data_IF_293611515910
#
_entry.id   IF_293611515910
#
_cell.length_a   1.000
_cell.length_b   1.000
_cell.length_c   1.000
_cell.angle_alpha   90.00
_cell.angle_beta   90.00
_cell.angle_gamma   90.00
#
_symmetry.space_group_name_H-M   'P 1'
#
loop_
_entity.id
_entity.type
_entity.pdbx_description
1 polymer ?
#
# COMPACT_ATOMS: atom_id res chain seq x y z
N UNK A 1 21.14 -11.22 -28.70
CA UNK A 1 19.82 -11.39 -27.92
C UNK A 1 19.65 -10.59 -26.99
N UNK A 2 19.31 -9.36 -26.38
CA UNK A 2 19.37 -8.43 -25.67
C UNK A 2 18.29 -8.36 -24.86
N UNK A 3 17.99 -8.85 -23.66
CA UNK A 3 16.95 -9.06 -23.17
C UNK A 3 16.79 -7.62 -22.36
N UNK A 4 15.50 -6.79 -23.02
CA UNK A 4 14.76 -5.61 -22.51
C UNK A 4 14.66 -6.03 -21.32
N UNK A 5 15.33 -6.29 -19.55
CA UNK A 5 14.40 -5.52 -18.53
C UNK A 5 13.70 -4.52 -18.93
N UNK A 6 12.47 -4.93 -18.88
CA UNK A 6 11.31 -4.07 -18.80
C UNK A 6 11.36 -3.35 -17.74
N UNK A 7 12.20 -2.37 -17.19
CA UNK A 7 12.16 -1.41 -16.02
C UNK A 7 10.44 -1.12 -15.75
N UNK A 8 10.19 -2.34 -14.25
CA UNK A 8 9.04 -1.98 -13.70
C UNK A 8 8.68 -0.01 -13.73
N UNK A 9 7.92 0.52 -14.52
CA UNK A 9 7.95 1.95 -14.22
C UNK A 9 7.34 1.87 -12.93
N UNK A 10 7.51 1.85 -11.42
CA UNK A 10 6.65 2.14 -10.59
C UNK A 10 5.68 2.79 -11.13
N UNK A 11 4.41 2.73 -11.23
CA UNK A 11 3.18 3.68 -11.50
C UNK A 11 3.04 4.23 -10.36
N UNK A 12 3.89 5.94 -10.05
CA UNK A 12 3.82 6.31 -8.78
C UNK A 12 2.27 6.69 -9.05
N UNK A 13 1.24 6.17 -8.46
CA UNK A 13 -0.24 6.57 -8.22
C UNK A 13 -0.26 6.76 -6.71
N UNK A 14 -1.03 7.77 -6.33
CA UNK A 14 -0.83 8.44 -4.57
C UNK A 14 -1.90 7.60 -4.34
N UNK A 15 -1.52 6.14 -4.18
CA UNK A 15 -2.46 5.25 -3.32
C UNK A 15 -2.23 5.68 -1.38
N UNK A 16 -2.68 6.37 -1.16
CA UNK A 16 -2.60 7.24 0.27
C UNK A 16 -4.07 7.15 0.58
N UNK A 17 -4.13 7.29 1.98
CA UNK A 17 -5.12 7.69 2.73
C UNK A 17 -6.11 5.77 2.78
N UNK A 18 -7.67 6.11 3.30
CA UNK A 18 -8.15 4.79 3.33
C UNK A 18 -8.62 3.94 2.12
N UNK A 19 -8.53 5.13 1.17
CA UNK A 19 -8.77 4.44 -0.28
C UNK A 19 -7.80 2.97 -0.83
N UNK A 20 -6.66 2.83 -0.06
CA UNK A 20 -5.72 2.01 -0.15
C UNK A 20 -5.71 0.81 0.55
N UNK A 21 -6.95 0.97 1.55
CA UNK A 21 -7.64 -0.52 1.74
C UNK A 21 -8.73 -1.11 1.04
N UNK A 22 -9.43 -0.26 0.20
CA UNK A 22 -9.97 -1.07 -0.91
C UNK A 22 -9.45 -1.69 -1.43
N UNK A 23 -8.57 -1.37 -2.29
CA UNK A 23 -7.66 -2.15 -2.99
C UNK A 23 -7.01 -3.89 -2.31
N UNK A 24 -7.82 -4.93 -2.72
CA UNK A 24 -7.14 -5.82 -2.66
C UNK A 24 -6.06 -6.22 -2.81
N UNK A 25 -5.16 -5.83 -3.67
CA UNK A 25 -3.48 -6.45 -4.30
C UNK A 25 -2.76 -5.59 -3.43
N UNK A 26 -3.14 -4.39 -2.84
CA UNK A 26 -2.15 -3.29 -2.14
C UNK A 26 -2.96 -3.08 -0.73
N UNK A 27 -3.77 -3.92 -0.05
CA UNK A 27 -4.08 -3.93 1.30
C UNK A 27 -3.99 -5.00 1.93
N UNK A 28 -2.52 -4.26 2.99
CA UNK A 28 -2.12 -5.64 3.71
C UNK A 28 -2.78 -5.25 5.11
N UNK A 29 -4.04 -4.73 4.97
CA UNK A 29 -5.27 -4.62 6.83
C UNK A 29 -4.46 -4.51 7.97
N UNK A 30 -4.57 -5.04 8.42
CA UNK A 30 -3.90 -4.75 10.09
C UNK A 30 -2.10 -5.42 10.02
N UNK A 31 -1.88 -5.63 8.67
CA UNK A 31 -0.07 -5.87 8.79
C UNK A 31 0.47 -4.85 8.31
N UNK A 32 -0.12 -4.05 7.89
CA UNK A 32 0.63 -2.71 7.78
C UNK A 32 1.53 -2.09 8.78
N UNK A 33 2.80 -2.12 8.70
CA UNK A 33 3.54 -1.22 9.66
C UNK A 33 3.33 0.15 10.61
N UNK A 34 3.74 0.26 10.94
CA UNK A 34 3.63 2.08 11.49
C UNK A 34 3.81 3.05 11.05
N UNK A 35 5.60 3.18 10.45
CA UNK A 35 6.30 3.37 8.94
C UNK A 35 5.04 3.54 7.96
N UNK A 36 4.67 2.62 7.55
CA UNK A 36 3.83 2.20 6.90
C UNK A 36 2.83 3.12 6.29
N UNK A 37 2.11 3.17 7.99
CA UNK A 37 0.48 3.54 8.46
C UNK A 37 0.92 5.30 7.79
N UNK A 38 2.08 5.89 8.31
CA UNK A 38 2.80 6.99 8.76
C UNK A 38 2.85 7.64 6.89
N UNK A 39 3.59 6.89 6.49
CA UNK A 39 3.90 6.86 4.75
C UNK A 39 2.56 7.30 4.48
N UNK A 40 1.32 5.97 4.57
CA UNK A 40 0.36 6.09 3.70
C UNK A 40 -0.89 7.01 4.05
N UNK A 41 -0.68 7.59 5.15
CA UNK A 41 -1.72 8.43 5.67
C UNK A 41 -2.82 7.26 5.94
N UNK A 42 -2.86 6.59 6.65
CA UNK A 42 -3.78 5.13 6.97
C UNK A 42 -4.00 5.31 8.60
N UNK A 43 -5.32 5.26 8.59
CA UNK A 43 -6.31 5.09 10.46
C UNK A 43 -5.86 4.19 10.78
N UNK A 44 -5.78 4.52 12.11
CA UNK A 44 -5.44 3.24 13.21
C UNK A 44 -6.95 2.06 12.83
N UNK A 45 -6.54 0.58 12.87
CA UNK A 45 -7.65 0.37 13.40
C UNK A 45 -8.76 0.38 14.00
N UNK A 46 -9.87 0.84 14.14
CA UNK A 46 -10.26 0.67 15.35
C UNK A 46 -10.06 -0.09 16.29
N UNK A 47 -9.62 -0.10 17.46
CA UNK A 47 -9.32 -0.97 18.71
C UNK A 47 -10.58 -1.88 18.76
N UNK A 48 -10.65 -3.05 18.11
CA UNK A 48 -11.65 -4.03 17.89
C UNK A 48 -12.05 -4.87 17.01
N UNK A 49 -11.49 -4.70 15.87
CA UNK A 49 -11.45 -5.80 14.77
C UNK A 49 -10.67 -6.56 14.99
N UNK A 50 -10.55 -7.47 15.94
CA UNK A 50 -9.93 -8.97 15.76
C UNK A 50 -10.88 -9.81 15.27
#
# INVERSE_FOLDING_TARGET
MQFTHKKNRSLYIPYAGPVLLEFPLLNKGSAFSLEERSNFNLPWPAAGSG
#
